data_IF_914935317204
#
_entry.id   IF_914935317204
#
_cell.length_a   1.000
_cell.length_b   1.000
_cell.length_c   1.000
_cell.angle_alpha   90.00
_cell.angle_beta   90.00
_cell.angle_gamma   90.00
#
_symmetry.space_group_name_H-M   'P 1'
#
loop_
_entity.id
_entity.type
_entity.pdbx_description
1 polymer ?
#
# COMPACT_ATOMS: atom_id res chain seq x y z
N UNK A 1 42.34 -1.83 57.65
CA UNK A 1 43.21 -2.61 56.79
C UNK A 1 42.02 -3.04 55.47
N UNK A 2 43.47 -2.71 54.30
CA UNK A 2 43.14 -3.85 53.00
C UNK A 2 41.76 -3.75 52.69
N UNK A 3 41.60 -3.97 51.31
CA UNK A 3 41.87 -3.87 50.18
C UNK A 3 41.19 -2.79 48.76
N UNK A 4 41.73 -2.32 48.30
CA UNK A 4 41.31 -1.74 46.81
C UNK A 4 41.95 -2.85 45.96
N UNK A 5 41.03 -3.10 44.54
CA UNK A 5 41.28 -3.86 43.78
C UNK A 5 40.69 -2.98 42.28
N UNK A 6 41.64 -2.84 41.78
CA UNK A 6 41.37 -2.31 40.01
C UNK A 6 41.48 -3.33 39.52
N UNK A 7 40.95 -3.06 37.83
CA UNK A 7 40.39 -4.16 37.21
C UNK A 7 41.95 -4.07 36.19
N UNK A 8 41.42 -5.35 35.32
CA UNK A 8 42.15 -5.51 34.20
C UNK A 8 41.28 -5.12 32.75
N UNK A 9 41.77 -3.87 32.32
CA UNK A 9 40.93 -3.90 30.63
C UNK A 9 41.45 -4.86 30.02
N UNK A 10 40.31 -5.57 29.07
CA UNK A 10 40.75 -5.52 27.91
C UNK A 10 39.93 -5.81 26.78
N UNK A 11 40.31 -5.57 25.41
CA UNK A 11 39.84 -4.79 24.87
C UNK A 11 39.33 -5.59 23.29
N UNK A 12 38.12 -5.33 22.20
CA UNK A 12 36.95 -5.83 21.80
C UNK A 12 37.18 -6.83 20.85
N UNK A 13 35.98 -6.62 20.10
CA UNK A 13 35.94 -8.25 18.95
C UNK A 13 35.00 -9.55 19.25
N UNK A 14 33.85 -9.90 18.59
CA UNK A 14 33.33 -9.77 17.51
C UNK A 14 32.17 -9.56 16.70
N UNK A 15 31.78 -9.01 15.88
CA UNK A 15 30.25 -9.17 15.62
C UNK A 15 30.07 -10.45 14.68
N UNK A 16 29.33 -10.97 14.94
CA UNK A 16 28.27 -11.89 14.59
C UNK A 16 27.43 -11.22 13.77
N UNK A 17 27.70 -10.09 13.50
CA UNK A 17 26.13 -9.91 12.20
C UNK A 17 25.52 -10.67 11.72
N UNK A 18 24.44 -11.69 12.09
CA UNK A 18 23.91 -11.92 11.03
C UNK A 18 22.58 -11.17 10.50
N UNK A 19 23.62 -10.69 9.28
CA UNK A 19 22.68 -10.16 8.35
C UNK A 19 21.20 -11.17 8.25
N UNK A 20 20.12 -10.37 9.25
CA UNK A 20 18.71 -10.45 8.25
C UNK A 20 18.80 -9.66 6.96
N UNK A 21 18.65 -10.90 5.99
CA UNK A 21 18.55 -10.32 4.33
C UNK A 21 17.11 -9.78 4.68
N UNK A 22 17.30 -8.70 4.80
CA UNK A 22 16.09 -7.29 4.91
C UNK A 22 15.62 -7.49 3.46
N UNK A 23 14.62 -8.55 3.39
CA UNK A 23 13.71 -8.42 1.81
C UNK A 23 13.75 -6.83 1.20
N UNK A 24 13.95 -6.46 0.32
CA UNK A 24 13.76 -4.98 -0.11
C UNK A 24 12.56 -5.08 -0.03
N UNK A 25 12.12 -3.45 1.34
CA UNK A 25 10.72 -2.86 0.97
C UNK A 25 10.15 -2.37 -0.36
N UNK A 26 9.96 -3.00 -1.12
CA UNK A 26 9.69 -2.71 -2.57
C UNK A 26 8.42 -1.67 -1.91
N UNK A 27 8.82 -0.26 -2.31
CA UNK A 27 8.39 1.04 -2.10
C UNK A 27 7.70 1.21 -3.22
N UNK A 28 6.43 1.79 -3.12
CA UNK A 28 5.43 2.12 -3.80
C UNK A 28 6.20 2.82 -5.52
N UNK A 29 7.49 3.20 -5.29
CA UNK A 29 8.35 4.15 -6.30
C UNK A 29 9.04 3.38 -7.01
N UNK A 30 9.11 2.00 -6.45
CA UNK A 30 9.57 1.36 -7.93
C UNK A 30 9.38 -0.12 -7.97
N UNK A 31 7.99 -0.17 -8.50
CA UNK A 31 6.81 -0.74 -9.62
C UNK A 31 6.65 0.26 -10.73
N UNK A 32 6.53 0.25 -11.76
CA UNK A 32 5.91 0.09 -12.73
C UNK A 32 4.47 -0.26 -13.00
N UNK A 33 3.68 0.57 -12.98
CA UNK A 33 2.17 -0.37 -13.46
C UNK A 33 2.04 -0.38 -14.95
N UNK A 34 1.76 -1.72 -15.15
CA UNK A 34 1.65 -2.34 -16.57
C UNK A 34 0.57 -2.24 -17.14
N UNK A 35 -0.28 -2.44 -18.04
CA UNK A 35 -1.38 -2.89 -18.41
C UNK A 35 -2.66 -1.94 -18.65
N UNK A 36 -3.99 -1.89 -18.18
CA UNK A 36 -5.03 -0.93 -18.51
C UNK A 36 -6.36 -1.46 -17.74
N UNK A 37 -7.48 -0.58 -17.65
CA UNK A 37 -8.82 -1.04 -17.45
C UNK A 37 -8.66 -2.41 -18.91
N UNK A 38 -8.77 -3.31 -18.62
CA UNK A 38 -9.49 -3.81 -19.86
C UNK A 38 -10.85 -3.27 -20.68
N UNK A 39 -11.12 -2.84 -22.01
CA UNK A 39 -12.25 -2.75 -22.06
C UNK A 39 -13.41 -3.10 -20.60
N UNK A 40 -14.42 -2.25 -20.91
CA UNK A 40 -15.62 -2.55 -19.74
C UNK A 40 -14.96 -2.93 -18.49
N UNK A 41 -13.63 -2.48 -17.63
CA UNK A 41 -13.28 -2.59 -16.62
C UNK A 41 -13.66 -1.44 -15.88
N UNK A 42 -14.50 -1.31 -14.90
CA UNK A 42 -15.35 -0.10 -13.86
C UNK A 42 -14.70 -0.30 -12.76
N UNK A 43 -13.26 -0.91 -12.28
CA UNK A 43 -12.68 -1.00 -10.84
C UNK A 43 -13.02 0.41 -9.98
N UNK A 44 -12.83 1.23 -10.96
CA UNK A 44 -12.02 2.72 -10.22
C UNK A 44 -13.18 3.04 -9.59
N UNK A 45 -14.29 2.58 -10.23
CA UNK A 45 -15.98 3.16 -9.66
C UNK A 45 -16.50 2.57 -8.54
N UNK A 46 -15.70 1.59 -8.12
CA UNK A 46 -16.42 0.68 -6.70
C UNK A 46 -16.08 1.08 -5.18
N UNK A 47 -15.20 1.65 -5.60
CA UNK A 47 -14.50 2.45 -3.78
C UNK A 47 -13.96 3.60 -4.14
N UNK A 48 -13.70 4.85 -3.35
CA UNK A 48 -12.62 5.36 -2.87
C UNK A 48 -11.57 4.93 -2.32
N UNK A 49 -10.28 5.04 -2.06
CA UNK A 49 -9.61 5.28 -1.02
C UNK A 49 -8.97 6.54 -0.62
N UNK A 50 -8.54 6.61 0.62
CA UNK A 50 -8.27 8.49 1.08
C UNK A 50 -6.79 7.88 2.29
N UNK A 51 -6.13 8.22 1.57
CA UNK A 51 -4.63 7.86 2.57
C UNK A 51 -4.63 8.41 3.69
N UNK A 52 -4.24 7.67 5.25
CA UNK A 52 -4.65 8.63 6.24
C UNK A 52 -3.19 8.97 6.66
N UNK A 53 -2.82 9.46 7.69
CA UNK A 53 -1.65 10.07 7.98
C UNK A 53 -1.06 9.39 9.26
N UNK A 54 -0.02 8.44 9.07
CA UNK A 54 -0.04 6.76 9.82
C UNK A 54 0.50 7.21 11.23
N UNK A 55 0.44 8.82 11.44
CA UNK A 55 0.55 8.98 12.99
C UNK A 55 0.01 8.96 13.58
N UNK A 56 -1.52 9.07 13.07
CA UNK A 56 -2.28 8.67 14.03
C UNK A 56 -2.54 7.69 14.92
N UNK A 57 -1.49 6.46 14.42
CA UNK A 57 -1.45 5.24 16.04
C UNK A 57 -0.54 5.74 16.44
N UNK A 58 0.35 6.68 16.93
CA UNK A 58 1.44 7.13 18.15
C UNK A 58 -0.07 7.58 19.13
N UNK A 59 -1.14 7.93 18.88
CA UNK A 59 -2.56 7.87 19.97
C UNK A 59 -3.43 6.77 19.87
N UNK A 60 -2.84 5.79 20.50
CA UNK A 60 -4.24 4.41 20.67
C UNK A 60 -5.74 4.83 21.13
N UNK A 61 -5.93 5.19 21.84
CA UNK A 61 -7.16 5.93 22.02
C UNK A 61 -7.87 6.62 21.02
N UNK A 62 -7.41 7.54 21.02
CA UNK A 62 -7.89 8.51 19.52
C UNK A 62 -7.55 7.90 18.80
N UNK A 63 -6.59 6.79 18.13
CA UNK A 63 -7.08 6.12 17.26
C UNK A 63 -8.57 5.05 17.16
N UNK A 64 -8.57 4.71 17.92
CA UNK A 64 -9.94 3.57 18.45
C UNK A 64 -10.78 4.24 17.94
N UNK A 65 -10.89 5.80 18.55
CA UNK A 65 -12.29 6.51 18.79
C UNK A 65 -12.38 7.10 16.91
N UNK A 66 -11.40 7.48 16.56
CA UNK A 66 -11.72 7.90 14.85
C UNK A 66 -12.07 6.67 14.48
N UNK A 67 -11.54 5.09 14.41
CA UNK A 67 -11.94 4.18 13.64
C UNK A 67 -13.26 3.87 14.59
N UNK A 68 -14.07 4.22 15.23
CA UNK A 68 -14.95 3.92 15.54
C UNK A 68 -16.13 5.31 14.98
N UNK A 69 -15.91 6.42 15.18
CA UNK A 69 -16.02 7.24 14.42
C UNK A 69 -16.27 6.94 12.65
N UNK A 70 -15.68 6.53 12.21
CA UNK A 70 -15.49 6.35 10.45
C UNK A 70 -16.07 4.90 10.21
N UNK A 71 -16.06 3.96 10.96
CA UNK A 71 -16.97 2.61 11.21
C UNK A 71 -18.76 3.41 10.87
N UNK A 72 -19.03 4.10 11.78
CA UNK A 72 -20.08 4.95 11.78
C UNK A 72 -20.77 5.48 10.54
N UNK A 73 -19.92 6.01 9.78
CA UNK A 73 -20.09 7.13 8.67
C UNK A 73 -19.68 6.01 7.67
N UNK A 74 -19.55 4.90 7.52
CA UNK A 74 -19.48 3.66 6.51
C UNK A 74 -17.74 3.91 6.32
N UNK A 75 -17.33 4.53 6.60
CA UNK A 75 -15.80 4.43 6.19
C UNK A 75 -14.98 2.60 7.30
N UNK A 76 -14.00 1.89 6.42
CA UNK A 76 -13.65 1.33 6.70
C UNK A 76 -12.26 1.01 6.63
N UNK A 77 -11.27 1.43 7.50
CA UNK A 77 -10.21 1.38 7.73
C UNK A 77 -9.26 0.33 8.16
N UNK A 78 -8.05 0.46 6.68
CA UNK A 78 -7.03 -0.65 6.76
C UNK A 78 -5.88 -0.43 7.39
N UNK A 79 -5.45 -0.53 8.56
CA UNK A 79 -4.00 -0.67 8.76
C UNK A 79 -2.82 -1.37 8.67
N UNK A 80 -2.09 -1.53 7.72
CA UNK A 80 -0.98 -1.78 7.18
C UNK A 80 0.08 -1.28 7.88
N UNK A 81 0.77 -1.73 9.29
CA UNK A 81 1.88 -1.12 9.87
C UNK A 81 3.66 -1.39 9.16
N UNK A 82 3.26 -2.70 8.49
CA UNK A 82 4.86 -3.17 7.66
C UNK A 82 4.61 -2.16 6.66
N UNK A 83 4.00 -2.01 6.25
CA UNK A 83 4.10 -1.12 4.37
C UNK A 83 3.91 0.51 5.26
N UNK A 84 3.92 1.11 6.49
CA UNK A 84 3.52 2.14 7.17
C UNK A 84 2.70 3.23 7.20
N UNK A 85 1.24 2.36 6.63
CA UNK A 85 0.42 2.84 5.59
C UNK A 85 -0.89 2.62 6.79
N UNK A 86 -2.31 3.58 6.60
CA UNK A 86 -3.35 3.63 7.05
C UNK A 86 -4.07 4.55 5.71
N UNK A 87 -4.40 3.60 5.57
CA UNK A 87 -5.96 3.84 4.96
C UNK A 87 -7.34 3.75 5.00
N UNK A 88 -8.36 4.68 4.86
CA UNK A 88 -9.41 4.63 4.87
C UNK A 88 -10.17 4.23 3.52
N UNK A 89 -11.44 3.77 3.25
CA UNK A 89 -12.08 3.35 1.92
C UNK A 89 -13.27 3.31 2.62
N UNK A 90 -14.09 3.55 1.16
CA UNK A 90 -15.70 3.88 1.44
C UNK A 90 -16.05 2.76 -0.19
N UNK A 91 -16.99 2.30 -0.07
CA UNK A 91 -17.80 1.82 -1.27
C UNK A 91 -18.62 2.97 -1.67
N UNK A 92 -18.66 3.08 -2.47
CA UNK A 92 -19.16 4.45 -4.09
C UNK A 92 -20.38 3.51 -4.38
N UNK A 93 -21.45 4.21 -4.74
CA UNK A 93 -22.29 3.77 -6.04
C UNK A 93 -22.02 4.57 -7.28
N UNK A 94 -21.39 4.61 -8.29
CA UNK A 94 -21.42 5.50 -9.61
C UNK A 94 -22.42 5.00 -10.89
N UNK A 95 -23.01 5.97 -11.00
CA UNK A 95 -24.12 5.56 -12.20
C UNK A 95 -23.50 5.38 -13.68
N UNK A 96 -22.28 5.68 -14.39
CA UNK A 96 -21.52 4.85 -15.21
C UNK A 96 -21.19 3.64 -14.96
N UNK A 97 -21.37 2.53 -14.13
CA UNK A 97 -20.88 1.21 -13.23
C UNK A 97 -22.24 0.88 -13.58
N UNK A 98 -22.18 -0.31 -14.70
CA UNK A 98 -23.29 -1.29 -15.10
C UNK A 98 -23.58 -2.37 -14.41
N UNK A 99 -24.85 -3.24 -14.48
CA UNK A 99 -24.38 -4.01 -13.50
C UNK A 99 -24.02 -5.20 -13.60
N UNK A 100 -23.13 -5.24 -14.76
CA UNK A 100 -21.89 -6.22 -15.01
C UNK A 100 -20.21 -5.69 -14.78
N UNK A 101 -20.11 -4.37 -14.10
CA UNK A 101 -19.36 -3.67 -13.31
C UNK A 101 -18.19 -3.46 -14.55
N UNK A 102 -19.06 -3.07 -15.59
CA UNK A 102 -18.23 -1.73 -17.06
C UNK A 102 -18.57 -0.73 -16.45
N UNK A 103 -18.02 -0.28 -16.94
CA UNK A 103 -17.67 1.65 -17.16
C UNK A 103 -17.98 2.26 -18.67
N UNK A 104 -19.60 2.79 -18.40
CA UNK A 104 -20.16 3.25 -19.76
C UNK A 104 -19.15 4.27 -20.16
N UNK A 105 -18.58 5.08 -19.66
CA UNK A 105 -17.86 6.30 -20.10
C UNK A 105 -16.46 6.00 -20.57
N UNK A 106 -16.22 4.63 -20.99
CA UNK A 106 -15.28 4.14 -21.46
C UNK A 106 -14.85 4.67 -22.70
N UNK A 107 -13.63 5.64 -23.17
CA UNK A 107 -13.65 6.51 -24.19
C UNK A 107 -13.71 7.51 -24.40
N UNK A 108 -14.88 8.13 -23.65
CA UNK A 108 -15.42 9.52 -23.96
C UNK A 108 -15.04 10.46 -23.20
N UNK A 109 -14.94 11.42 -23.32
CA UNK A 109 -14.79 12.78 -22.68
C UNK A 109 -15.12 13.10 -21.06
N UNK A 110 -15.98 12.43 -20.92
CA UNK A 110 -16.83 12.49 -19.68
C UNK A 110 -16.30 11.53 -18.38
N UNK A 111 -15.73 10.52 -19.01
CA UNK A 111 -14.15 9.78 -18.14
C UNK A 111 -13.57 10.79 -17.10
N UNK A 112 -13.48 10.46 -15.56
CA UNK A 112 -12.66 11.39 -15.47
C UNK A 112 -11.18 10.77 -15.28
N UNK A 113 -10.11 12.09 -15.13
CA UNK A 113 -9.20 11.14 -15.38
C UNK A 113 -8.50 10.45 -14.03
N UNK A 114 -8.74 10.72 -12.97
CA UNK A 114 -8.64 9.69 -11.75
C UNK A 114 -9.37 8.20 -12.23
N UNK A 115 -9.33 7.74 -13.10
CA UNK A 115 -9.85 6.08 -13.52
C UNK A 115 -8.78 6.34 -14.44
N UNK A 116 -8.22 6.95 -15.05
CA UNK A 116 -6.79 6.73 -16.20
C UNK A 116 -5.75 6.32 -15.21
N UNK A 117 -5.50 6.75 -14.18
CA UNK A 117 -4.63 6.33 -13.16
C UNK A 117 -4.75 5.33 -12.04
N UNK A 118 -5.99 4.70 -12.10
CA UNK A 118 -6.42 3.81 -11.31
C UNK A 118 -5.76 2.47 -11.84
N UNK A 119 -5.34 1.69 -10.86
CA UNK A 119 -4.95 1.71 -9.66
C UNK A 119 -3.76 2.09 -9.36
N UNK A 120 -3.47 3.02 -8.52
CA UNK A 120 -2.16 3.52 -8.04
C UNK A 120 -0.92 2.21 -7.63
N UNK A 121 -1.42 1.51 -7.04
CA UNK A 121 -0.72 0.75 -6.81
C UNK A 121 -1.30 -0.84 -6.55
N UNK A 122 -0.43 -2.02 -6.24
CA UNK A 122 -0.85 -3.26 -6.43
C UNK A 122 -1.77 -3.62 -5.90
N UNK A 123 -1.77 -3.54 -4.63
CA UNK A 123 -2.32 -3.31 -3.31
C UNK A 123 -4.21 -3.26 -2.93
N UNK A 124 -4.06 -1.94 -4.19
CA UNK A 124 -5.42 -1.80 -4.64
C UNK A 124 -5.98 -2.94 -5.53
N UNK A 125 -5.51 -3.78 -5.74
CA UNK A 125 -5.73 -4.63 -6.80
C UNK A 125 -6.19 -5.98 -5.93
N UNK A 126 -5.42 -5.84 -4.42
CA UNK A 126 -5.80 -6.86 -3.69
C UNK A 126 -7.54 -6.90 -3.60
N UNK A 127 -8.09 -5.86 -3.01
CA UNK A 127 -9.31 -5.48 -2.87
C UNK A 127 -10.29 -5.86 -4.13
N UNK A 128 -9.64 -5.73 -5.60
CA UNK A 128 -10.90 -5.90 -6.50
C UNK A 128 -10.50 -7.15 -7.14
N UNK A 129 -11.73 -8.02 -7.40
CA UNK A 129 -11.11 -9.62 -7.81
C UNK A 129 -11.74 -9.70 -9.21
N UNK A 130 -11.00 -10.03 -10.08
CA UNK A 130 -11.50 -10.45 -11.40
C UNK A 130 -11.90 -9.06 -12.49
N UNK A 131 -11.57 -8.40 -12.66
CA UNK A 131 -11.92 -7.71 -13.37
C UNK A 131 -11.08 -6.39 -14.32
N UNK A 132 -9.88 -7.06 -14.22
CA UNK A 132 -8.90 -5.72 -14.92
C UNK A 132 -7.44 -6.74 -15.21
N UNK A 133 -7.01 -6.20 -16.07
CA UNK A 133 -5.37 -6.63 -16.59
C UNK A 133 -4.05 -6.01 -16.30
N UNK A 134 -4.43 -5.27 -14.82
CA UNK A 134 -3.16 -4.21 -14.27
C UNK A 134 -2.91 -5.00 -13.56
N UNK A 135 -1.02 -4.94 -14.29
CA UNK A 135 0.21 -5.81 -13.18
C UNK A 135 0.94 -5.01 -12.90
N UNK A 136 1.47 -4.68 -11.86
CA UNK A 136 3.11 -4.33 -11.34
C UNK A 136 4.34 -4.76 -11.32
N UNK A 137 5.26 -4.29 -11.95
CA UNK A 137 6.79 -5.23 -12.22
C UNK A 137 7.46 -4.09 -11.62
N UNK A 138 8.19 -4.78 -10.35
CA UNK A 138 8.99 -4.36 -9.64
C UNK A 138 10.56 -4.23 -10.44
N UNK A 139 10.85 -2.81 -10.58
CA UNK A 139 11.43 -2.04 -11.12
C UNK A 139 13.39 -2.71 -10.82
N UNK A 140 13.35 -3.33 -9.50
CA UNK A 140 14.30 -3.91 -8.88
C UNK A 140 14.67 -5.33 -9.65
N UNK A 141 13.89 -5.49 -10.00
CA UNK A 141 13.81 -7.34 -10.43
C UNK A 141 14.58 -6.62 -12.14
N UNK A 142 13.52 -5.93 -12.39
CA UNK A 142 14.05 -5.46 -14.47
C UNK A 142 15.72 -4.92 -14.31
N UNK A 143 16.75 -4.06 -13.20
CA UNK A 143 17.62 -3.74 -13.42
C UNK A 143 18.85 -4.74 -13.30
N UNK A 144 18.21 -5.88 -12.54
CA UNK A 144 19.60 -6.96 -12.12
C UNK A 144 19.11 -8.18 -13.26
N UNK A 145 18.14 -8.05 -14.28
CA UNK A 145 17.88 -9.32 -15.33
C UNK A 145 18.09 -8.85 -16.25
N UNK A 146 18.89 -8.20 -17.15
CA UNK A 146 19.48 -8.17 -18.43
C UNK A 146 20.74 -9.66 -18.76
N UNK A 147 20.50 -10.47 -19.15
CA UNK A 147 21.17 -11.40 -19.18
C UNK A 147 21.45 -11.06 -21.19
N UNK A 148 22.15 -10.97 -21.65
CA UNK A 148 22.58 -10.99 -22.90
C UNK A 148 22.30 -12.04 -23.60
#
# INVERSE_FOLDING_TARGET
MSTVRVAPESAPRQHTGRLRAELPTVTAQDTLRTGGCTEGCGACCEKIIIPLDPRLRTHPQKFNDWVKWAELHGLIIIDDPEKGRLDAFMYIECEALTPDKECNLMGTSERPDLCAGFPARPDELESIRNVCSYEFIDLTEVRHGAPN
#
